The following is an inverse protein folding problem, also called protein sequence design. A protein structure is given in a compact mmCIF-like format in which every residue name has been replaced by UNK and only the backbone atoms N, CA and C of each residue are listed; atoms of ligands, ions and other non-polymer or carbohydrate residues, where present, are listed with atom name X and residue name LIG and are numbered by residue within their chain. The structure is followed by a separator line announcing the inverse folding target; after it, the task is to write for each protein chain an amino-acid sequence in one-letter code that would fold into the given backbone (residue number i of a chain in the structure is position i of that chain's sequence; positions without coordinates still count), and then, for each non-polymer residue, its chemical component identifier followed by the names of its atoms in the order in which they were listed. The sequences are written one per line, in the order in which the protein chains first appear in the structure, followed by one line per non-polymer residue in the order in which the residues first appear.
data_IF_278206302977
#
_entry.id   IF_278206302977
#
_cell.length_a   1.000
_cell.length_b   1.000
_cell.length_c   1.000
_cell.angle_alpha   90.00
_cell.angle_beta   90.00
_cell.angle_gamma   90.00
#
_symmetry.space_group_name_H-M   'P 1'
#
loop_
_entity.id
_entity.type
_entity.pdbx_description
1 polymer ?
#
# COMPACT_ATOMS: atom_id res chain seq x y z
N UNK A 1 -4.93 -56.60 -3.37
CA UNK A 1 -5.99 -55.31 -4.12
C UNK A 1 -6.17 -54.08 -3.07
N UNK A 2 -5.45 -53.08 -3.37
CA UNK A 2 -5.73 -52.52 -2.34
C UNK A 2 -6.75 -51.12 -2.34
N UNK A 3 -7.43 -51.11 -1.32
CA UNK A 3 -8.66 -50.32 -1.23
C UNK A 3 -7.91 -48.41 -1.32
N UNK A 4 -8.89 -48.03 -2.24
CA UNK A 4 -8.40 -46.36 -2.33
C UNK A 4 -9.46 -46.15 -1.37
N UNK A 5 -8.82 -44.65 -0.29
CA UNK A 5 -9.24 -44.46 0.65
C UNK A 5 -9.95 -42.83 -0.21
N UNK A 6 -11.12 -42.89 -0.63
CA UNK A 6 -11.84 -41.62 -1.32
C UNK A 6 -11.86 -41.24 0.01
N UNK A 7 -11.16 -40.26 0.65
CA UNK A 7 -11.69 -39.11 1.29
C UNK A 7 -11.96 -38.00 1.26
N UNK A 8 -13.53 -38.07 1.00
CA UNK A 8 -13.81 -36.81 1.05
C UNK A 8 -13.86 -35.31 1.93
N UNK A 9 -13.19 -34.48 1.93
CA UNK A 9 -12.93 -33.81 3.10
C UNK A 9 -13.95 -32.86 2.63
N UNK A 10 -15.14 -32.40 3.44
CA UNK A 10 -16.13 -31.46 3.13
C UNK A 10 -15.91 -30.17 3.57
N UNK A 11 -14.55 -29.64 3.14
CA UNK A 11 -13.95 -28.41 3.34
C UNK A 11 -13.85 -27.49 2.35
N UNK A 12 -14.03 -27.64 1.52
CA UNK A 12 -13.68 -27.05 -0.40
C UNK A 12 -14.75 -26.21 -0.68
N UNK A 13 -15.52 -25.33 0.31
CA UNK A 13 -16.64 -24.12 0.31
C UNK A 13 -15.98 -23.05 1.48
N UNK A 14 -14.97 -22.83 2.32
CA UNK A 14 -14.56 -21.64 3.12
C UNK A 14 -13.35 -20.57 2.48
N UNK A 15 -13.14 -21.05 1.37
CA UNK A 15 -11.56 -19.99 0.91
C UNK A 15 -12.08 -18.79 -0.16
N UNK A 16 -13.76 -18.61 0.22
CA UNK A 16 -14.16 -17.17 -0.47
C UNK A 16 -14.58 -16.47 -0.02
N UNK A 17 -14.16 -15.98 1.49
CA UNK A 17 -14.35 -14.99 2.38
C UNK A 17 -12.74 -13.96 2.59
N UNK A 18 -12.27 -13.88 1.25
CA UNK A 18 -11.35 -12.68 1.13
C UNK A 18 -12.23 -11.32 2.04
N UNK A 19 -11.68 -11.50 3.26
CA UNK A 19 -12.31 -9.98 4.24
C UNK A 19 -11.68 -8.56 3.38
N UNK A 20 -12.48 -8.29 2.76
CA UNK A 20 -12.31 -6.53 2.54
C UNK A 20 -11.31 -5.77 3.34
N UNK A 21 -10.11 -6.15 4.33
CA UNK A 21 -9.55 -5.42 5.00
C UNK A 21 -8.12 -6.19 4.98
N UNK A 22 -7.76 -6.73 3.54
CA UNK A 22 -6.33 -6.99 3.05
C UNK A 22 -5.72 -5.40 2.68
N UNK A 23 -5.06 -4.52 4.12
CA UNK A 23 -4.54 -3.70 3.78
C UNK A 23 -3.38 -3.84 2.55
N UNK A 24 -3.33 -2.57 1.48
CA UNK A 24 -2.45 -2.49 0.58
C UNK A 24 -1.36 -2.25 1.32
N UNK A 25 -0.24 -3.62 1.04
CA UNK A 25 1.18 -3.37 1.98
C UNK A 25 1.87 -2.04 1.15
N UNK A 26 1.97 -1.17 2.04
CA UNK A 26 2.88 0.09 1.94
C UNK A 26 4.05 -0.06 1.73
N UNK A 27 4.54 0.53 0.46
CA UNK A 27 6.21 0.55 0.07
C UNK A 27 6.97 1.25 0.62
N UNK A 28 7.32 0.33 1.62
CA UNK A 28 8.63 0.87 2.78
C UNK A 28 9.84 1.04 1.92
N UNK A 29 10.50 0.80 0.93
CA UNK A 29 11.85 1.81 0.61
C UNK A 29 11.42 2.11 -0.58
N UNK A 30 12.43 2.86 -0.78
CA UNK A 30 12.71 3.80 -2.47
C UNK A 30 13.06 3.15 -3.52
N UNK A 31 12.28 2.70 -4.59
CA UNK A 31 12.83 1.88 -5.77
C UNK A 31 13.68 2.33 -6.75
N UNK A 32 13.86 3.88 -6.41
CA UNK A 32 15.42 4.10 -6.79
C UNK A 32 16.82 4.08 -6.76
N UNK A 33 16.85 3.79 -4.63
CA UNK A 33 17.82 3.78 -4.14
C UNK A 33 17.99 2.81 -3.18
N UNK A 34 16.35 1.76 -3.11
CA UNK A 34 16.60 0.41 -1.66
C UNK A 34 16.48 0.97 -0.59
N UNK A 35 17.01 2.14 -0.45
CA UNK A 35 16.39 2.30 0.87
C UNK A 35 15.44 2.76 1.72
N UNK A 36 15.58 2.74 3.00
CA UNK A 36 14.25 2.61 3.22
C UNK A 36 13.64 3.94 3.71
N UNK A 37 12.34 3.88 3.83
CA UNK A 37 11.91 5.11 3.64
C UNK A 37 11.76 5.35 5.16
N UNK A 38 11.78 6.72 5.65
CA UNK A 38 11.82 7.12 7.34
C UNK A 38 10.15 6.73 7.44
N UNK A 39 9.78 6.90 8.83
CA UNK A 39 8.52 6.16 9.39
C UNK A 39 7.94 7.60 9.41
N UNK A 40 6.43 8.02 8.98
CA UNK A 40 5.14 8.74 9.01
C UNK A 40 5.04 9.33 10.26
N UNK A 41 5.51 10.67 10.01
CA UNK A 41 5.44 12.15 10.53
C UNK A 41 4.12 12.27 10.82
N UNK A 42 3.00 12.58 9.67
CA UNK A 42 2.18 12.62 9.37
C UNK A 42 0.65 11.45 9.29
N UNK A 43 -0.14 11.90 9.43
CA UNK A 43 -1.35 10.46 9.48
C UNK A 43 -1.74 10.57 7.81
N UNK A 44 -2.02 9.57 7.72
CA UNK A 44 -2.58 9.03 6.43
C UNK A 44 -3.60 9.85 5.90
N UNK A 45 -3.44 10.25 4.51
CA UNK A 45 -4.54 11.38 3.78
C UNK A 45 -5.45 9.64 3.45
N UNK A 46 -6.97 10.30 3.87
CA UNK A 46 -8.25 9.88 3.46
C UNK A 46 -8.01 9.39 1.78
N UNK A 47 -9.20 8.52 1.42
CA UNK A 47 -9.10 8.63 -0.10
C UNK A 47 -9.54 9.53 -1.05
N UNK A 48 -10.16 10.64 -0.75
CA UNK A 48 -10.65 11.60 -1.69
C UNK A 48 -9.58 12.59 -1.48
N UNK A 49 -8.77 12.94 -0.57
CA UNK A 49 -7.29 13.59 -0.60
C UNK A 49 -6.61 12.80 -1.13
N UNK A 50 -6.25 11.60 -1.21
CA UNK A 50 -5.47 10.89 -2.67
C UNK A 50 -5.70 11.08 -3.69
N UNK A 51 -7.23 11.48 -3.87
CA UNK A 51 -7.87 11.46 -5.42
C UNK A 51 -7.17 13.12 -5.74
N UNK A 52 -7.38 13.75 -5.14
CA UNK A 52 -7.16 15.18 -5.46
C UNK A 52 -5.37 15.13 -5.75
N UNK A 53 -5.01 14.43 -5.18
CA UNK A 53 -3.43 14.59 -5.18
C UNK A 53 -3.11 14.58 -6.25
N UNK A 54 -3.72 13.52 -7.32
CA UNK A 54 -3.17 12.98 -8.72
C UNK A 54 -4.00 13.68 -9.67
N UNK A 55 -4.90 14.89 -9.46
CA UNK A 55 -5.75 15.37 -10.12
C UNK A 55 -4.80 17.13 -9.40
N UNK A 56 -4.12 17.45 -9.01
CA UNK A 56 -3.97 18.78 -8.56
C UNK A 56 -2.30 19.04 -8.86
N UNK A 57 -1.55 18.04 -9.16
CA UNK A 57 -0.16 17.90 -9.73
C UNK A 57 0.78 18.10 -8.10
N UNK A 58 -0.16 17.93 -7.27
CA UNK A 58 0.63 18.30 -5.60
C UNK A 58 -0.02 17.03 -4.76
N UNK A 59 0.98 16.72 -3.63
CA UNK A 59 0.20 15.59 -3.09
C UNK A 59 1.45 15.93 -1.57
N UNK A 60 0.87 15.63 -0.43
CA UNK A 60 1.49 15.46 0.27
C UNK A 60 2.67 14.47 0.67
N UNK A 61 3.55 14.78 1.17
CA UNK A 61 4.39 13.64 1.96
C UNK A 61 4.25 12.98 3.47
N UNK A 62 4.67 12.01 3.66
CA UNK A 62 4.42 11.50 5.13
C UNK A 62 4.94 11.97 6.29
N UNK A 63 5.62 13.25 5.69
CA UNK A 63 6.19 14.18 6.93
C UNK A 63 5.48 15.13 6.90
N UNK A 64 4.25 15.54 6.17
CA UNK A 64 3.56 17.08 5.49
C UNK A 64 3.74 17.78 4.94
N UNK A 65 4.93 17.53 4.36
CA UNK A 65 5.82 18.63 3.12
C UNK A 65 4.82 18.40 1.87
N UNK A 66 4.77 19.57 1.11
CA UNK A 66 3.85 19.68 -0.30
C UNK A 66 5.20 19.27 -1.53
N UNK A 67 4.86 17.98 -1.64
CA UNK A 67 5.77 17.74 -2.93
C UNK A 67 4.63 17.17 -4.54
N UNK A 68 5.28 17.03 -5.39
CA UNK A 68 4.68 16.50 -6.45
C UNK A 68 4.48 15.38 -6.23
N UNK A 69 3.84 14.93 -6.86
CA UNK A 69 3.07 13.38 -6.73
C UNK A 69 3.61 12.05 -6.28
N UNK A 70 4.85 12.13 -7.80
CA UNK A 70 5.97 11.11 -7.19
C UNK A 70 7.23 11.48 -6.34
N UNK A 71 6.82 12.65 -6.00
CA UNK A 71 8.22 13.64 -5.39
C UNK A 71 8.49 12.99 -3.90
N UNK A 72 10.15 13.43 -3.49
CA UNK A 72 10.44 13.02 -2.05
C UNK A 72 11.02 14.29 -1.58
N UNK A 73 10.26 14.64 -0.09
CA UNK A 73 10.37 15.73 0.04
C UNK A 73 12.00 16.15 0.36
N UNK A 74 12.87 17.20 1.12
CA UNK A 74 14.22 17.54 1.43
C UNK A 74 14.58 16.77 2.57
N UNK A 75 13.46 16.07 3.04
CA UNK A 75 13.58 15.62 4.39
C UNK A 75 14.02 14.22 4.22
N UNK A 76 13.72 13.59 3.22
CA UNK A 76 13.54 12.31 2.67
C UNK A 76 11.71 11.46 2.81
N UNK A 77 11.14 12.49 3.19
CA UNK A 77 10.03 11.64 3.16
C UNK A 77 9.23 11.77 1.98
N UNK A 78 9.03 9.98 1.30
CA UNK A 78 7.92 10.30 -0.09
C UNK A 78 6.89 10.62 0.45
N UNK A 79 6.31 11.05 -0.98
CA UNK A 79 4.55 11.70 -1.54
C UNK A 79 3.58 10.08 -1.06
N UNK A 80 2.59 10.38 -0.05
CA UNK A 80 1.66 9.43 0.45
C UNK A 80 1.32 8.52 -0.90
N UNK A 81 1.50 8.92 -2.26
CA UNK A 81 1.15 8.11 -3.19
C UNK A 81 2.42 7.37 -3.69
N UNK A 82 3.31 7.31 -3.54
CA UNK A 82 4.61 7.09 -3.73
C UNK A 82 4.45 5.60 -2.82
N UNK A 83 4.38 6.23 -1.30
CA UNK A 83 4.20 5.16 -0.09
C UNK A 83 3.22 3.90 -0.35
N UNK A 84 1.95 4.94 -0.82
CA UNK A 84 1.04 3.48 -1.33
C UNK A 84 1.43 2.70 -2.67
N UNK A 85 2.23 3.26 -3.21
CA UNK A 85 2.43 2.48 -4.66
C UNK A 85 1.49 2.47 -5.71
N UNK A 86 0.66 4.05 -6.00
CA UNK A 86 -0.38 4.57 -6.48
C UNK A 86 0.56 4.75 -8.08
N UNK A 87 2.00 4.95 -7.78
CA UNK A 87 2.74 5.96 -8.99
C UNK A 87 4.29 5.36 -8.35
#
# INVERSE_FOLDING_TARGET
MSQIANRSDPNALSDVIASDDELIPHVTRDPDTGLPWPEPTCLEPDFVALALFLFDACAEATDGCLVEPDGTCVHGHPSWLKRFGVI
#
